data_IF_357377737103
#
_entry.id   IF_357377737103
#
_cell.length_a   1.000
_cell.length_b   1.000
_cell.length_c   1.000
_cell.angle_alpha   90.00
_cell.angle_beta   90.00
_cell.angle_gamma   90.00
#
_symmetry.space_group_name_H-M   'P 1'
#
loop_
_entity.id
_entity.type
_entity.pdbx_description
1 polymer ?
#
# COMPACT_ATOMS: atom_id res chain seq x y z
N UNK A 1 12.59 -13.69 -12.60
CA UNK A 1 11.58 -13.10 -11.76
C UNK A 1 11.45 -12.73 -10.48
N UNK A 2 10.66 -11.28 -10.63
CA UNK A 2 11.40 -10.50 -9.48
C UNK A 2 9.73 -9.94 -8.58
N UNK A 3 9.90 -10.38 -7.39
CA UNK A 3 8.38 -9.92 -6.53
C UNK A 3 9.00 -9.14 -5.57
N UNK A 4 7.76 -8.26 -5.75
CA UNK A 4 8.20 -6.45 -4.90
C UNK A 4 6.99 -6.51 -4.06
N UNK A 5 7.22 -6.24 -2.24
CA UNK A 5 6.52 -5.77 -1.51
C UNK A 5 6.01 -4.43 -1.53
N UNK A 6 4.46 -4.32 -1.92
CA UNK A 6 4.03 -2.69 -1.09
C UNK A 6 3.39 -2.21 -0.38
N UNK A 7 3.74 -1.89 1.06
CA UNK A 7 2.71 -1.63 1.51
C UNK A 7 2.67 -0.17 2.63
N UNK A 8 1.68 0.57 2.61
CA UNK A 8 1.72 1.41 3.55
C UNK A 8 1.75 1.47 5.32
N UNK A 9 2.35 1.50 6.03
CA UNK A 9 2.69 1.18 7.32
C UNK A 9 2.75 2.58 8.65
N UNK A 10 2.48 2.49 9.62
CA UNK A 10 2.60 3.44 10.67
C UNK A 10 3.59 3.16 10.88
N UNK A 11 4.44 3.96 12.08
CA UNK A 11 6.05 3.85 12.72
C UNK A 11 6.05 2.67 13.16
N UNK A 12 5.09 2.25 13.41
CA UNK A 12 4.94 0.86 14.78
C UNK A 12 4.61 -0.23 13.89
N UNK A 13 4.45 -0.20 12.37
CA UNK A 13 4.00 -1.83 11.78
C UNK A 13 2.96 -1.86 11.38
N UNK A 14 2.28 -1.19 11.85
CA UNK A 14 0.43 -1.18 11.44
C UNK A 14 0.12 -1.15 9.98
N UNK A 15 -0.55 -2.55 9.43
CA UNK A 15 -0.76 -1.47 8.06
C UNK A 15 -2.44 -1.47 7.72
N UNK A 16 -3.25 -1.65 9.02
CA UNK A 16 -4.41 -1.22 8.41
C UNK A 16 -5.33 -1.56 10.55
N UNK A 17 -6.18 -1.42 10.59
CA UNK A 17 -7.06 -2.22 12.00
C UNK A 17 -8.72 -2.42 11.33
N UNK A 18 -9.36 -3.12 11.88
CA UNK A 18 -10.40 -3.35 12.11
C UNK A 18 -10.61 -3.56 10.11
N UNK A 19 -10.21 -4.47 9.53
CA UNK A 19 -10.31 -4.16 8.23
C UNK A 19 -10.41 -3.03 7.21
N UNK A 20 -9.49 -1.69 8.06
CA UNK A 20 -9.07 -0.45 7.26
C UNK A 20 -8.20 0.55 7.36
N UNK A 21 -7.86 1.46 6.63
CA UNK A 21 -6.61 1.66 6.73
C UNK A 21 -7.21 2.57 8.09
N UNK A 22 -6.20 3.04 9.58
CA UNK A 22 -6.53 3.69 10.35
C UNK A 22 -6.09 5.19 10.17
N UNK A 23 -5.74 5.52 8.42
CA UNK A 23 -5.30 6.52 8.67
C UNK A 23 -6.25 6.98 7.12
N UNK A 24 -6.16 8.76 7.12
CA UNK A 24 -6.63 8.74 5.55
C UNK A 24 -5.40 9.87 5.15
N UNK A 25 -4.59 9.33 4.18
CA UNK A 25 -3.51 9.70 3.41
C UNK A 25 -3.92 9.71 1.88
N UNK A 26 -4.59 11.07 1.10
CA UNK A 26 -5.13 11.43 0.35
C UNK A 26 -4.00 11.03 -1.31
N UNK A 27 -2.73 11.30 -0.80
CA UNK A 27 -1.46 11.02 -1.88
C UNK A 27 -1.05 9.54 -1.83
N UNK A 28 -1.68 8.35 -0.89
CA UNK A 28 -1.19 7.10 -0.98
C UNK A 28 -1.75 6.66 -1.61
N UNK A 29 -2.86 6.86 -2.45
CA UNK A 29 -3.38 5.87 -3.60
C UNK A 29 -2.68 6.50 -4.58
N UNK A 30 -1.88 7.87 -5.01
CA UNK A 30 -1.80 8.43 -6.45
C UNK A 30 0.09 7.66 -6.48
N UNK A 31 0.64 7.34 -4.62
CA UNK A 31 1.53 6.95 -4.74
C UNK A 31 1.79 5.59 -4.92
N UNK A 32 1.02 4.76 -4.89
CA UNK A 32 0.46 3.25 -5.01
C UNK A 32 0.45 2.63 -6.19
N UNK A 33 -0.59 3.49 -6.87
CA UNK A 33 -0.87 3.49 -8.60
C UNK A 33 0.66 3.51 -9.14
N UNK A 34 1.85 5.10 -9.14
CA UNK A 34 2.73 5.18 -9.81
C UNK A 34 3.75 4.27 -9.48
N UNK A 35 4.02 2.74 -8.38
CA UNK A 35 4.69 2.40 -8.22
C UNK A 35 4.15 0.88 -8.99
N UNK A 36 3.20 0.67 -8.90
CA UNK A 36 2.21 -0.85 -9.60
C UNK A 36 2.02 -0.43 -10.99
N UNK A 37 1.83 0.70 -11.23
CA UNK A 37 0.86 0.62 -13.00
C UNK A 37 1.84 -0.23 -13.36
N UNK A 38 0.58 -0.64 -14.57
CA UNK A 38 1.73 -1.85 -15.62
C UNK A 38 2.02 -3.25 -14.76
N UNK A 39 1.68 -3.41 -13.37
CA UNK A 39 1.97 -4.60 -13.22
C UNK A 39 1.35 -5.32 -12.46
N UNK A 40 1.61 -7.33 -12.40
CA UNK A 40 0.46 -7.63 -12.30
C UNK A 40 0.08 -7.37 -10.37
N UNK A 41 -1.09 -7.67 -9.83
CA UNK A 41 -1.41 -7.35 -8.65
C UNK A 41 -1.60 -8.77 -8.11
N UNK A 42 -1.07 -9.24 -6.77
CA UNK A 42 -1.74 -9.90 -5.50
C UNK A 42 -2.11 -9.58 -4.61
N UNK A 43 -3.50 -9.66 -3.80
CA UNK A 43 -3.81 -8.68 -3.16
C UNK A 43 -4.02 -10.02 -1.93
#
# INVERSE_FOLDING_TARGET
MHISLVAAMDKNGVIGMNGRLPWHLPDEAKHFRAVTIGKPHIM
#
